data_IF_654242293179
#
_entry.id   IF_654242293179
#
_cell.length_a   1.000
_cell.length_b   1.000
_cell.length_c   1.000
_cell.angle_alpha   90.00
_cell.angle_beta   90.00
_cell.angle_gamma   90.00
#
_symmetry.space_group_name_H-M   'P 1'
#
loop_
_entity.id
_entity.type
_entity.pdbx_description
1 polymer ?
#
# COMPACT_ATOMS: atom_id res chain seq x y z
N UNK A 1 1.17 -6.87 -10.92
CA UNK A 1 2.58 -6.36 -10.26
C UNK A 1 2.50 -4.79 -9.93
N UNK A 2 1.56 -3.86 -8.97
CA UNK A 2 1.71 -2.76 -8.95
C UNK A 2 2.67 -1.71 -8.90
N UNK A 3 2.84 -0.54 -9.48
CA UNK A 3 3.84 0.29 -9.12
C UNK A 3 3.52 1.45 -9.97
N UNK A 4 4.12 2.60 -9.32
CA UNK A 4 4.23 4.07 -9.56
C UNK A 4 5.76 4.33 -10.68
N UNK A 5 6.42 3.66 -10.41
CA UNK A 5 7.78 3.95 -11.05
C UNK A 5 8.03 2.47 -12.47
N UNK A 6 7.57 3.20 -13.47
CA UNK A 6 7.46 2.40 -14.60
C UNK A 6 8.93 1.86 -14.81
N UNK A 7 10.18 1.76 -14.60
CA UNK A 7 11.43 1.62 -14.58
C UNK A 7 11.58 0.19 -13.78
N UNK A 8 11.76 0.94 -12.74
CA UNK A 8 11.56 -0.27 -11.37
C UNK A 8 10.36 -1.49 -11.83
N UNK A 9 9.38 -1.23 -12.00
CA UNK A 9 7.90 -1.92 -11.92
C UNK A 9 8.37 -3.07 -13.36
N UNK A 10 9.28 -2.38 -14.57
CA UNK A 10 9.83 -3.20 -15.52
C UNK A 10 10.85 -4.07 -15.06
N UNK A 11 11.71 -3.59 -14.38
CA UNK A 11 12.63 -4.90 -13.46
C UNK A 11 12.47 -5.66 -12.92
N UNK A 12 11.50 -5.49 -12.23
CA UNK A 12 10.70 -6.01 -10.93
C UNK A 12 10.38 -7.72 -11.89
N UNK A 13 9.20 -6.78 -13.02
CA UNK A 13 8.64 -7.91 -13.99
C UNK A 13 9.46 -8.76 -14.67
N UNK A 14 10.42 -8.30 -15.39
CA UNK A 14 11.20 -9.25 -16.07
C UNK A 14 12.19 -9.96 -15.21
N UNK A 15 12.51 -9.82 -13.71
CA UNK A 15 13.16 -10.75 -12.82
C UNK A 15 12.02 -12.41 -12.61
N UNK A 16 10.72 -11.76 -12.11
CA UNK A 16 9.94 -12.91 -11.71
C UNK A 16 9.37 -13.38 -13.00
N UNK A 17 9.40 -12.70 -14.42
CA UNK A 17 8.95 -13.62 -15.53
C UNK A 17 10.41 -14.63 -16.03
N UNK A 18 11.59 -14.14 -16.19
CA UNK A 18 12.45 -15.32 -15.77
C UNK A 18 12.57 -16.48 -15.04
N UNK A 19 12.20 -16.04 -13.43
CA UNK A 19 11.89 -17.57 -12.73
C UNK A 19 10.70 -17.85 -13.40
N UNK A 20 9.79 -17.91 -14.68
CA UNK A 20 8.88 -18.61 -15.46
C UNK A 20 7.31 -18.06 -14.61
N UNK A 21 7.21 -16.95 -13.91
CA UNK A 21 6.21 -16.48 -13.55
C UNK A 21 5.50 -15.61 -14.09
N UNK A 22 4.09 -15.98 -14.16
CA UNK A 22 3.22 -14.68 -15.31
C UNK A 22 2.44 -13.45 -14.79
N UNK A 23 4.15 -12.75 -14.64
CA UNK A 23 3.46 -11.77 -14.19
C UNK A 23 3.40 -10.38 -15.07
N UNK A 24 2.19 -9.40 -15.04
CA UNK A 24 1.91 -7.77 -15.85
C UNK A 24 2.45 -7.00 -15.07
N UNK A 25 3.43 -5.51 -15.03
CA UNK A 25 2.91 -4.40 -14.63
C UNK A 25 2.08 -3.82 -14.68
N UNK A 26 1.15 -3.39 -13.71
CA UNK A 26 0.32 -2.31 -13.64
C UNK A 26 0.51 -0.65 -12.99
N UNK A 27 0.72 0.04 -14.01
CA UNK A 27 1.33 1.34 -13.26
C UNK A 27 -0.20 1.87 -12.39
N UNK A 28 0.57 2.41 -11.33
CA UNK A 28 -0.32 2.66 -9.95
C UNK A 28 -0.08 3.57 -9.02
N UNK A 29 -0.17 4.38 -8.60
CA UNK A 29 0.32 5.54 -7.78
C UNK A 29 -0.88 5.37 -6.80
N UNK A 30 -0.29 4.91 -5.52
CA UNK A 30 -2.18 5.06 -4.62
C UNK A 30 -2.27 6.34 -4.37
N UNK A 31 -1.57 7.08 -4.48
CA UNK A 31 -1.92 8.70 -3.75
C UNK A 31 -2.88 9.19 -5.19
N UNK A 32 -2.92 8.92 -6.00
CA UNK A 32 -3.57 9.50 -7.15
C UNK A 32 -4.39 8.92 -8.06
N UNK A 33 -5.71 9.57 -7.97
CA UNK A 33 -7.02 8.42 -8.04
C UNK A 33 -7.03 8.39 -9.25
N UNK A 34 -6.51 9.13 -10.82
CA UNK A 34 -6.59 9.29 -12.01
C UNK A 34 -6.04 7.43 -11.95
N UNK A 35 -4.71 7.31 -11.52
CA UNK A 35 -3.91 6.12 -11.91
C UNK A 35 -4.42 4.82 -11.38
N UNK A 36 -5.41 4.94 -10.19
CA UNK A 36 -6.22 4.03 -9.35
C UNK A 36 -6.88 3.37 -10.67
N UNK A 37 -8.11 4.85 -11.17
CA UNK A 37 -8.97 4.39 -12.19
C UNK A 37 -8.76 3.83 -13.38
N UNK A 38 -7.37 4.11 -14.31
CA UNK A 38 -6.72 3.52 -15.02
C UNK A 38 -6.19 2.02 -14.98
N UNK A 39 -5.73 1.75 -13.67
CA UNK A 39 -5.43 0.51 -12.88
C UNK A 39 -6.66 -0.54 -12.68
N UNK A 40 -7.62 0.09 -12.26
CA UNK A 40 -9.03 -0.97 -12.64
C UNK A 40 -9.52 -1.27 -13.96
N UNK A 41 -9.80 0.21 -14.49
CA UNK A 41 -9.94 -0.24 -16.12
C UNK A 41 -9.41 -1.29 -16.68
N UNK A 42 -7.89 -1.51 -16.72
CA UNK A 42 -6.91 -2.50 -17.03
C UNK A 42 -7.33 -3.88 -16.54
N UNK A 43 -7.52 -4.12 -15.42
CA UNK A 43 -7.68 -5.27 -14.35
C UNK A 43 -8.92 -5.66 -14.88
N UNK A 44 -9.85 -4.80 -15.14
CA UNK A 44 -11.66 -5.06 -15.73
C UNK A 44 -11.52 -5.49 -17.03
N UNK A 45 -10.46 -5.13 -18.14
CA UNK A 45 -11.32 -5.60 -19.59
C UNK A 45 -9.98 -6.39 -19.42
N UNK A 46 -8.75 -7.05 -18.76
CA UNK A 46 -7.80 -8.14 -19.15
C UNK A 46 -8.92 -9.30 -18.10
N UNK A 47 -9.24 -9.39 -17.37
CA UNK A 47 -9.47 -10.04 -16.02
C UNK A 47 -11.11 -10.18 -15.86
N UNK A 48 -11.43 -8.97 -15.99
CA UNK A 48 -13.03 -9.01 -15.20
C UNK A 48 -12.97 -9.14 -13.84
N UNK A 49 -12.32 -9.87 -13.26
CA UNK A 49 -12.51 -9.75 -11.45
C UNK A 49 -10.76 -9.37 -11.42
N UNK A 50 -10.74 -9.64 -9.73
CA UNK A 50 -9.94 -9.81 -8.70
C UNK A 50 -9.72 -10.45 -7.76
N UNK A 51 -9.07 -11.67 -7.65
CA UNK A 51 -9.51 -12.76 -6.36
C UNK A 51 -8.31 -11.82 -5.17
N UNK A 52 -7.17 -11.70 -5.30
CA UNK A 52 -6.72 -11.14 -3.92
C UNK A 52 -6.10 -9.68 -4.53
N UNK A 53 -6.49 -8.55 -3.61
CA UNK A 53 -5.76 -7.52 -3.87
C UNK A 53 -4.27 -7.60 -2.06
N UNK A 54 -3.76 -6.95 -2.62
CA UNK A 54 -2.39 -6.72 -1.58
C UNK A 54 -1.92 -5.63 -1.31
N UNK A 55 -2.38 -4.81 -0.46
CA UNK A 55 -2.29 -3.29 0.02
C UNK A 55 -0.87 -3.22 0.69
N UNK A 56 0.42 -3.19 -0.27
CA UNK A 56 1.64 -3.77 0.65
C UNK A 56 2.44 -1.93 -0.24
N UNK A 57 1.86 -1.22 -0.69
CA UNK A 57 2.87 0.34 -1.09
C UNK A 57 2.54 0.92 0.11
N UNK A 58 4.05 0.89 0.78
CA UNK A 58 4.58 1.82 1.93
C UNK A 58 5.27 2.95 2.26
N UNK A 59 5.36 3.89 2.79
CA UNK A 59 6.54 5.15 2.82
C UNK A 59 6.82 5.00 4.61
N UNK A 60 8.52 4.89 4.54
CA UNK A 60 9.07 4.59 5.69
C UNK A 60 10.28 5.68 5.51
N UNK A 61 10.26 7.16 6.17
CA UNK A 61 11.18 8.02 6.37
C UNK A 61 11.79 7.91 7.40
N UNK A 62 13.39 8.15 7.25
CA UNK A 62 13.91 8.61 8.88
C UNK A 62 13.21 10.03 9.26
N UNK A 63 12.50 10.07 10.01
CA UNK A 63 11.60 10.72 11.18
C UNK A 63 12.69 11.54 11.71
N UNK A 64 12.52 13.12 11.78
CA UNK A 64 13.08 13.76 12.60
C UNK A 64 12.69 13.77 13.98
N UNK A 65 12.98 14.67 15.11
CA UNK A 65 12.75 14.19 16.87
C UNK A 65 11.32 14.49 16.61
N UNK A 66 10.64 14.19 17.40
CA UNK A 66 8.78 14.46 18.10
C UNK A 66 8.78 16.30 17.92
N UNK A 67 9.93 17.00 18.11
CA UNK A 67 9.24 18.49 18.11
C UNK A 67 9.65 19.11 16.59
N UNK A 68 10.05 18.64 16.19
CA UNK A 68 11.06 19.03 14.74
C UNK A 68 9.59 18.04 13.66
N UNK A 69 8.79 17.53 13.76
CA UNK A 69 7.83 16.74 12.60
C UNK A 69 6.61 17.78 12.52
N UNK A 70 6.91 17.87 10.69
CA UNK A 70 5.91 18.64 10.62
C UNK A 70 4.70 18.25 10.42
N UNK A 71 3.21 18.80 9.90
CA UNK A 71 2.24 18.39 9.94
C UNK A 71 1.92 17.55 8.31
N UNK A 72 2.97 17.89 7.67
CA UNK A 72 3.30 17.49 6.05
C UNK A 72 4.03 16.12 5.78
N UNK A 73 5.26 16.00 7.28
CA UNK A 73 5.62 14.32 7.13
C UNK A 73 4.79 13.18 8.02
N UNK A 74 3.75 13.93 8.74
CA UNK A 74 2.66 12.98 9.00
C UNK A 74 1.66 12.62 8.07
N UNK A 75 0.97 13.86 7.06
CA UNK A 75 0.77 13.59 6.30
C UNK A 75 0.76 12.84 4.83
N UNK A 76 1.77 13.02 4.81
CA UNK A 76 2.80 12.14 3.30
C UNK A 76 2.55 10.49 3.96
N UNK A 77 3.01 10.32 5.32
CA UNK A 77 3.16 8.76 5.97
C UNK A 77 1.62 8.24 5.63
N UNK A 78 0.45 8.88 5.98
CA UNK A 78 -1.41 8.86 5.92
C UNK A 78 -1.68 8.59 4.43
N UNK A 79 -1.20 9.42 3.45
CA UNK A 79 -1.60 9.61 2.07
C UNK A 79 -0.85 7.95 1.36
N UNK A 80 -0.13 7.64 1.59
CA UNK A 80 0.46 6.64 1.28
C UNK A 80 -0.33 5.35 1.90
N UNK A 81 0.32 4.97 3.37
CA UNK A 81 -0.02 3.91 4.32
C UNK A 81 -1.58 3.96 4.79
N UNK A 82 -1.98 4.89 4.81
CA UNK A 82 -3.39 4.29 4.87
C UNK A 82 -4.49 4.94 4.28
N UNK A 83 -4.65 6.29 3.49
CA UNK A 83 -5.63 6.67 2.43
C UNK A 83 -5.79 5.95 1.36
N UNK A 84 -4.19 5.62 1.01
CA UNK A 84 -4.15 5.35 -0.68
C UNK A 84 -4.13 3.62 -0.35
N UNK A 85 -4.22 2.73 0.52
CA UNK A 85 -4.95 1.94 0.50
C UNK A 85 -6.50 1.52 0.88
N UNK A 86 -6.88 2.71 1.67
CA UNK A 86 -8.53 2.80 1.13
C UNK A 86 -8.83 2.83 0.13
N UNK A 87 -8.36 3.83 -0.95
CA UNK A 87 -8.44 4.53 -2.15
C UNK A 87 -8.68 3.85 -2.93
N UNK A 88 -7.54 2.43 -3.57
CA UNK A 88 -7.49 1.08 -3.68
C UNK A 88 -8.15 0.11 -3.48
N UNK A 89 -8.64 0.26 -1.92
CA UNK A 89 -9.12 -1.21 -1.75
C UNK A 89 -11.03 -0.57 -2.53
N UNK A 90 -11.65 0.47 -1.82
CA UNK A 90 -12.79 1.12 -2.27
C UNK A 90 -12.90 1.04 -3.84
N UNK A 91 -11.61 1.50 -4.73
CA UNK A 91 -11.90 1.28 -6.54
C UNK A 91 -12.10 -0.46 -6.66
N UNK A 92 -10.80 -0.67 -6.19
CA UNK A 92 -11.19 -2.41 -6.83
C UNK A 92 -12.05 -3.28 -6.10
N UNK A 93 -13.14 -2.83 -4.58
CA UNK A 93 -13.51 -3.57 -4.52
C UNK A 93 -14.69 -4.43 -5.09
N UNK A 94 -15.23 -3.39 -5.97
CA UNK A 94 -16.46 -4.10 -7.47
C UNK A 94 -15.99 -5.51 -8.07
N UNK A 95 -14.26 -5.09 -8.34
CA UNK A 95 -13.79 -6.72 -9.07
C UNK A 95 -13.80 -7.30 -8.47
N UNK A 96 -13.05 -7.46 -6.71
CA UNK A 96 -13.29 -8.59 -5.61
C UNK A 96 -14.47 -8.73 -5.55
N UNK A 97 -15.21 -8.36 -5.58
CA UNK A 97 -16.83 -8.62 -5.39
C UNK A 97 -17.30 -10.04 -6.04
N UNK A 98 -16.54 -10.14 -7.26
CA UNK A 98 -16.69 -10.88 -8.74
C UNK A 98 -15.69 -12.37 -8.38
N UNK A 99 -15.00 -11.95 -7.68
CA UNK A 99 -13.95 -13.46 -7.24
C UNK A 99 -15.01 -14.46 -6.28
N UNK A 100 -15.30 -16.05 -6.40
CA UNK A 100 -16.05 -16.40 -5.80
C UNK A 100 -14.91 -16.36 -4.14
N UNK A 101 -13.96 -16.30 -3.71
CA UNK A 101 -13.14 -15.98 -2.97
C UNK A 101 -12.07 -14.97 -2.19
N UNK A 102 -12.65 -13.84 -2.73
CA UNK A 102 -12.06 -12.27 -2.83
C UNK A 102 -11.59 -12.30 -1.56
N UNK A 103 -9.84 -11.92 -1.17
CA UNK A 103 -9.17 -11.39 -0.19
C UNK A 103 -8.97 -9.87 -0.40
N UNK A 104 -8.49 -9.21 0.43
CA UNK A 104 -7.62 -8.10 1.18
C UNK A 104 -7.27 -8.19 2.06
N UNK A 105 -5.67 -7.99 1.68
CA UNK A 105 -4.04 -8.13 2.84
C UNK A 105 -3.98 -6.92 2.43
N UNK A 106 -3.50 -6.48 4.14
CA UNK A 106 -3.33 -5.13 4.55
C UNK A 106 -2.17 -5.13 4.95
N UNK A 107 -0.56 -4.75 4.50
CA UNK A 107 0.49 -4.94 4.76
C UNK A 107 0.71 -3.79 6.07
N UNK A 108 0.66 -4.27 7.19
CA UNK A 108 0.98 -3.57 8.61
C UNK A 108 2.36 -3.78 8.75
N UNK A 109 2.86 -3.26 9.92
CA UNK A 109 4.04 -3.36 10.69
C UNK A 109 3.76 -3.48 12.28
N UNK A 110 5.51 -3.96 12.71
CA UNK A 110 5.17 -4.69 14.12
C UNK A 110 5.02 -3.16 14.95
N UNK A 111 5.30 -2.01 14.39
CA UNK A 111 5.72 -0.89 14.97
C UNK A 111 4.23 0.33 15.20
N UNK A 112 3.29 -0.74 14.59
CA UNK A 112 1.78 -0.61 14.75
C UNK A 112 1.06 -1.11 15.63
N UNK A 113 1.92 -1.71 17.04
CA UNK A 113 1.01 -2.32 18.03
C UNK A 113 1.92 -1.68 19.21
N UNK A 114 0.54 -1.03 20.29
CA UNK A 114 1.16 -0.25 21.58
C UNK A 114 1.77 -1.47 22.43
N UNK A 115 1.49 -2.61 22.57
CA UNK A 115 2.78 -3.30 23.00
C UNK A 115 4.07 -3.28 23.14
N UNK A 116 4.71 -3.20 21.79
CA UNK A 116 5.61 -3.02 21.45
C UNK A 116 5.96 -1.70 21.32
N UNK A 117 5.61 -0.69 21.32
CA UNK A 117 5.76 0.69 21.73
C UNK A 117 6.09 1.23 23.14
N UNK A 118 5.22 -0.36 24.29
CA UNK A 118 5.39 0.31 25.77
C UNK A 118 7.35 -0.48 25.90
N UNK A 119 7.19 -1.47 25.16
CA UNK A 119 8.38 -2.15 25.33
C UNK A 119 9.76 -1.54 25.00
N UNK A 120 9.85 -0.14 24.46
CA UNK A 120 11.38 0.12 23.86
C UNK A 120 11.12 1.48 23.94
N UNK A 121 12.00 1.63 23.92
CA UNK A 121 12.38 3.23 24.40
C UNK A 121 13.28 4.54 23.12
N UNK A 122 12.95 3.87 22.19
CA UNK A 122 13.00 4.13 20.79
C UNK A 122 12.30 4.31 19.86
N UNK A 123 10.86 3.86 20.75
CA UNK A 123 9.71 3.99 19.49
C UNK A 123 9.21 5.33 19.04
N UNK A 124 10.06 6.72 19.50
CA UNK A 124 9.77 8.16 19.08
C UNK A 124 10.29 8.64 17.88
N UNK A 125 11.40 7.75 17.21
CA UNK A 125 11.53 8.12 15.52
C UNK A 125 10.88 7.80 14.36
N UNK A 126 9.47 6.72 14.90
CA UNK A 126 8.94 6.73 14.32
C UNK A 126 7.40 6.56 13.94
N UNK A 127 7.12 7.81 14.83
CA UNK A 127 5.33 8.52 14.97
C UNK A 127 4.39 8.26 13.72
N UNK A 128 5.21 9.63 12.87
CA UNK A 128 4.23 9.70 11.67
C UNK A 128 3.78 8.04 10.83
N UNK A 129 4.87 7.40 10.43
CA UNK A 129 4.92 5.59 10.45
C UNK A 129 4.15 4.77 11.11
N UNK A 130 4.35 4.83 12.36
CA UNK A 130 3.49 3.45 13.46
C UNK A 130 1.81 4.76 13.28
N UNK A 131 2.09 5.54 13.92
CA UNK A 131 0.21 6.29 13.92
C UNK A 131 -0.33 5.47 12.24
N UNK A 132 0.28 5.67 10.96
CA UNK A 132 -0.34 5.70 10.02
C UNK A 132 -0.82 3.80 9.84
N UNK A 133 0.39 2.89 10.41
CA UNK A 133 0.03 1.86 10.12
C UNK A 133 -0.90 1.11 11.01
N UNK A 134 -0.99 2.01 12.38
CA UNK A 134 -1.79 2.00 13.17
C UNK A 134 -3.39 2.27 12.94
N UNK A 135 -3.28 3.21 11.94
CA UNK A 135 -4.72 3.26 11.38
C UNK A 135 -5.02 2.21 10.56
N UNK A 136 -4.25 2.17 9.40
CA UNK A 136 -4.13 0.96 9.02
C UNK A 136 -4.98 -0.21 9.80
N UNK A 137 -4.63 -0.51 10.60
CA UNK A 137 -4.86 -1.88 11.72
C UNK A 137 -6.81 -1.66 11.53
N UNK A 138 -6.98 -0.40 11.72
CA UNK A 138 -8.24 -0.97 11.70
C UNK A 138 -9.40 -0.78 10.86
N UNK A 139 -8.50 -0.18 9.44
CA UNK A 139 -9.08 -0.38 8.25
C UNK A 139 -8.98 -1.95 7.33
N UNK A 140 -8.86 -2.79 8.70
CA UNK A 140 -8.43 -4.15 8.00
C UNK A 140 -9.82 -5.29 8.46
#
# INVERSE_FOLDING_TARGET
LGSRDEVRGKKAVEQLTAENLPVSLIIIDVTNQSTIDAAVNEVTNKYGHLDILINNSGVYAKEPRPSELTVDDIRHNFDVNFFGAFSVTKAFLPLIRKSTAGRIVNVSSGLSSFHFHESQANCFFHLAYSASKTSLNMLT
#
